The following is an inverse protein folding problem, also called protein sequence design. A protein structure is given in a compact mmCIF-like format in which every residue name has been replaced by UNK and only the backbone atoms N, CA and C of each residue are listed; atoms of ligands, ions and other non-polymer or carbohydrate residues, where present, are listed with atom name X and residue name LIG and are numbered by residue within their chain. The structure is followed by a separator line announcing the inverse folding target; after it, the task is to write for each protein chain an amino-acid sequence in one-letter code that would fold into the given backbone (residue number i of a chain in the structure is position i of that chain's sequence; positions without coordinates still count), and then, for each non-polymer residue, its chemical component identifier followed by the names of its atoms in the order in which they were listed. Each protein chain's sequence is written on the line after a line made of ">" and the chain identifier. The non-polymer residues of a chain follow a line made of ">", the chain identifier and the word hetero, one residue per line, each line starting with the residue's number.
data_IF_285527311401
#
_entry.id   IF_285527311401
#
_cell.length_a   1.000
_cell.length_b   1.000
_cell.length_c   1.000
_cell.angle_alpha   90.00
_cell.angle_beta   90.00
_cell.angle_gamma   90.00
#
_symmetry.space_group_name_H-M   'P 1'
#
loop_
_entity.id
_entity.type
_entity.pdbx_description
1 polymer ?
#
# COMPACT_ATOMS: atom_id res chain seq x y z
N UNK A 1 16.11 -10.58 24.96
CA UNK A 1 16.43 -10.13 24.18
C UNK A 1 16.54 -10.76 22.93
N UNK A 2 16.53 -11.75 22.02
CA UNK A 2 15.67 -11.62 20.40
C UNK A 2 14.28 -11.41 20.08
N UNK A 3 13.57 -11.60 20.87
CA UNK A 3 12.31 -11.61 20.91
C UNK A 3 11.66 -10.00 21.18
N UNK A 4 12.59 -9.35 22.42
CA UNK A 4 12.53 -7.70 22.47
C UNK A 4 13.47 -6.87 20.89
N UNK A 5 13.92 -7.33 20.34
CA UNK A 5 14.36 -6.85 19.27
C UNK A 5 13.69 -7.32 17.60
N UNK A 6 12.81 -8.41 17.93
CA UNK A 6 12.11 -8.17 16.69
C UNK A 6 10.42 -7.38 16.90
N UNK A 7 10.64 -7.24 18.30
CA UNK A 7 8.89 -6.45 18.72
C UNK A 7 9.51 -4.69 17.91
N UNK A 8 10.81 -4.39 18.59
CA UNK A 8 11.57 -2.93 18.28
C UNK A 8 10.91 -3.06 16.91
N UNK A 9 11.84 -3.78 15.99
CA UNK A 9 11.50 -3.65 14.09
C UNK A 9 9.66 -3.70 14.46
N UNK A 10 9.23 -4.72 14.45
CA UNK A 10 7.92 -4.77 14.37
C UNK A 10 6.73 -3.28 14.35
N UNK A 11 7.38 -2.35 15.26
CA UNK A 11 7.03 -1.53 16.03
C UNK A 11 7.63 -0.30 15.21
N UNK A 12 8.44 -0.34 14.35
CA UNK A 12 8.72 0.49 13.15
C UNK A 12 7.85 0.35 12.27
N UNK A 13 7.83 -0.83 11.81
CA UNK A 13 7.18 -1.21 10.57
C UNK A 13 5.73 -0.68 10.64
N UNK A 14 5.07 -0.74 11.93
CA UNK A 14 3.91 -0.02 12.18
C UNK A 14 3.89 0.91 12.15
N UNK A 15 4.58 1.63 12.77
CA UNK A 15 4.27 3.30 12.30
C UNK A 15 4.38 3.74 11.24
N UNK A 16 5.75 3.24 10.68
CA UNK A 16 5.63 3.60 9.08
C UNK A 16 4.09 3.19 8.51
N UNK A 17 3.55 2.18 8.92
CA UNK A 17 2.30 1.74 8.06
C UNK A 17 0.74 2.81 8.90
N UNK A 18 1.06 3.39 10.14
CA UNK A 18 0.32 4.52 10.71
C UNK A 18 0.52 5.99 9.90
N UNK A 19 2.10 6.29 9.50
CA UNK A 19 2.11 7.20 8.90
C UNK A 19 1.53 7.47 7.55
N UNK A 20 1.89 6.19 6.65
CA UNK A 20 1.13 6.43 5.33
C UNK A 20 -0.63 6.27 5.08
N UNK A 21 -0.79 5.38 6.58
CA UNK A 21 -2.64 5.66 6.59
C UNK A 21 -3.22 6.84 6.71
N UNK A 22 -2.02 7.80 7.58
CA UNK A 22 -2.77 9.46 7.88
C UNK A 22 -1.46 10.56 6.92
N UNK A 23 -1.66 9.69 5.54
CA UNK A 23 -0.56 10.93 4.55
C UNK A 23 -2.40 12.05 4.60
N UNK A 24 -2.03 13.16 4.34
CA UNK A 24 -2.52 14.19 3.77
C UNK A 24 -3.27 13.90 2.63
N UNK A 25 -4.78 13.91 2.02
CA UNK A 25 -5.12 13.68 0.73
C UNK A 25 -4.73 13.69 -0.45
N UNK A 26 -4.02 14.65 -0.99
CA UNK A 26 -3.39 15.20 -1.66
C UNK A 26 -1.74 14.41 -1.82
N UNK A 27 -1.42 14.01 -0.16
CA UNK A 27 0.09 13.14 -0.57
C UNK A 27 -0.67 11.97 -0.49
N UNK A 28 -1.78 11.65 -0.70
CA UNK A 28 -1.83 9.74 -0.41
C UNK A 28 -2.28 9.90 -1.89
N UNK A 29 -3.26 10.71 -2.49
CA UNK A 29 -3.65 10.55 -4.07
C UNK A 29 -2.54 10.62 -4.74
N UNK A 30 -1.22 11.28 -4.35
CA UNK A 30 0.06 11.46 -5.49
C UNK A 30 0.63 10.05 -5.02
N UNK A 31 0.68 9.41 -3.88
CA UNK A 31 1.40 7.92 -3.91
C UNK A 31 0.29 6.98 -4.33
N UNK A 32 -0.62 7.30 -4.28
CA UNK A 32 -1.32 6.15 -5.19
C UNK A 32 -1.30 6.21 -6.28
N UNK A 33 -1.49 7.62 -7.12
CA UNK A 33 -1.06 7.62 -8.42
C UNK A 33 0.24 6.99 -8.57
N UNK A 34 1.35 7.03 -7.95
CA UNK A 34 2.77 6.79 -8.57
C UNK A 34 2.49 5.12 -8.32
N UNK A 35 1.72 4.21 -7.49
CA UNK A 35 1.39 3.21 -7.49
C UNK A 35 1.01 2.61 -8.93
N UNK A 36 -0.11 3.38 -9.07
CA UNK A 36 -0.59 2.54 -9.97
C UNK A 36 -0.30 2.52 -11.46
N UNK A 37 0.85 3.76 -11.41
CA UNK A 37 1.94 3.98 -13.03
C UNK A 37 2.64 2.67 -12.93
N UNK A 38 3.04 2.15 -11.64
CA UNK A 38 3.81 0.92 -11.51
C UNK A 38 2.82 -0.07 -12.03
N UNK A 39 1.75 -0.22 -11.36
CA UNK A 39 0.98 -1.63 -11.60
C UNK A 39 0.18 -1.87 -12.84
N UNK A 40 -0.28 -0.48 -13.69
CA UNK A 40 -0.67 -0.44 -14.86
C UNK A 40 0.28 -1.20 -15.95
N UNK A 41 1.82 -1.34 -15.75
CA UNK A 41 2.58 -1.24 -16.89
C UNK A 41 2.57 -3.29 -16.64
N UNK A 42 1.81 -3.93 -15.15
CA UNK A 42 1.43 -5.32 -15.63
C UNK A 42 -0.14 -5.68 -15.73
N UNK A 43 -0.92 -4.65 -15.42
CA UNK A 43 -2.10 -4.94 -15.31
C UNK A 43 -2.78 -3.62 -15.95
N UNK A 44 -3.24 -3.37 -16.94
CA UNK A 44 -3.82 -2.19 -17.71
C UNK A 44 -5.10 -1.64 -17.16
N UNK A 45 -6.08 -3.02 -16.79
CA UNK A 45 -7.37 -2.70 -16.38
C UNK A 45 -7.85 -3.68 -15.42
N UNK A 46 -8.86 -3.67 -14.54
CA UNK A 46 -9.15 -4.47 -13.59
C UNK A 46 -10.31 -3.46 -12.70
N UNK A 47 -10.83 -4.60 -11.78
CA UNK A 47 -11.90 -4.10 -10.41
C UNK A 47 -10.97 -3.74 -9.41
N UNK A 48 -11.31 -2.29 -9.04
CA UNK A 48 -10.12 -2.04 -7.35
C UNK A 48 -11.50 -2.64 -6.54
N UNK A 49 -10.26 -2.99 -5.38
CA UNK A 49 -11.04 -3.06 -3.67
C UNK A 49 -9.88 -2.34 -3.45
N UNK A 50 -10.60 -1.14 -2.28
CA UNK A 50 -10.27 0.26 -2.02
C UNK A 50 -10.52 0.54 -0.70
N UNK A 51 -10.08 0.71 0.40
CA UNK A 51 -10.28 1.61 1.73
C UNK A 51 -11.79 2.80 1.57
N UNK A 52 -13.01 2.23 2.27
CA UNK A 52 -13.91 2.66 1.95
C UNK A 52 -13.76 4.33 1.97
N UNK A 53 -13.01 5.13 3.41
CA UNK A 53 -12.52 6.44 3.64
C UNK A 53 -11.40 7.14 2.65
N UNK A 54 -10.60 5.93 1.85
CA UNK A 54 -10.10 6.51 0.47
C UNK A 54 -10.80 6.12 -0.64
N UNK A 55 -11.84 6.07 -0.82
CA UNK A 55 -12.40 5.93 -2.53
C UNK A 55 -11.76 7.27 -3.03
N UNK A 56 -12.32 8.40 -2.56
CA UNK A 56 -12.03 9.80 -3.57
C UNK A 56 -11.07 9.70 -3.46
N UNK A 57 -10.03 9.60 -3.25
CA UNK A 57 -8.29 9.65 -3.28
C UNK A 57 -7.75 8.62 -3.97
N UNK A 58 -8.64 7.71 -4.26
CA UNK A 58 -8.14 6.82 -5.35
C UNK A 58 -8.59 7.10 -6.49
N UNK A 59 -9.69 7.68 -6.76
CA UNK A 59 -10.76 7.75 -8.15
C UNK A 59 -9.52 9.08 -8.63
N UNK A 60 -9.06 10.13 -7.74
CA UNK A 60 -8.83 10.89 -8.59
C UNK A 60 -7.35 10.31 -8.68
N UNK A 61 -6.56 9.60 -8.57
CA UNK A 61 -5.28 9.03 -8.14
C UNK A 61 -5.63 8.12 -9.90
N UNK A 62 -7.04 7.44 -10.13
CA UNK A 62 -7.02 6.95 -10.88
C UNK A 62 -7.74 7.57 -12.60
N UNK A 63 -8.11 8.47 -12.28
CA UNK A 63 -8.05 9.82 -13.51
C UNK A 63 -7.10 10.58 -14.02
N UNK A 64 -6.00 10.67 -13.30
CA UNK A 64 -4.97 11.37 -13.46
C UNK A 64 -4.09 10.59 -13.72
N UNK A 65 -3.85 8.91 -13.53
CA UNK A 65 -3.26 7.61 -14.40
C UNK A 65 -3.46 7.98 -15.43
N UNK A 66 -5.02 8.29 -15.82
CA UNK A 66 -5.60 7.85 -16.98
C UNK A 66 -5.45 6.22 -17.56
N UNK A 67 -5.65 5.13 -16.37
CA UNK A 67 -6.06 4.23 -16.50
C UNK A 67 -7.49 3.93 -16.25
N UNK A 68 -8.02 2.60 -17.06
CA UNK A 68 -9.48 2.06 -17.00
C UNK A 68 -9.83 1.16 -16.00
N UNK A 69 -9.94 1.84 -14.52
CA UNK A 69 -9.93 0.88 -13.39
C UNK A 69 -11.06 1.52 -12.59
N UNK A 70 -12.38 0.35 -11.96
CA UNK A 70 -13.21 0.58 -11.62
C UNK A 70 -13.30 0.23 -10.19
N UNK A 71 -13.81 0.91 -9.38
CA UNK A 71 -13.41 0.93 -7.75
C UNK A 71 -14.88 -0.03 -7.69
N UNK A 72 -14.94 -1.46 -7.59
CA UNK A 72 -15.95 -2.05 -7.04
C UNK A 72 -16.42 -2.48 -6.05
N UNK A 73 -15.51 -2.58 -5.14
CA UNK A 73 -15.84 -2.62 -3.89
C UNK A 73 -14.89 -1.80 -2.50
N UNK A 74 -15.63 -1.75 -1.78
CA UNK A 74 -14.93 -0.88 -0.74
C UNK A 74 -14.61 -1.85 0.49
N UNK A 75 -13.62 -1.86 0.84
CA UNK A 75 -13.30 -2.81 2.58
C UNK A 75 -12.97 -1.64 3.57
N UNK A 76 -12.66 -2.60 4.80
CA UNK A 76 -12.68 -1.80 6.19
C UNK A 76 -11.62 -3.07 6.51
N UNK A 77 -10.80 -4.31 5.44
CA UNK A 77 -9.95 -5.04 6.04
C UNK A 77 -8.53 -3.90 5.84
N UNK A 78 -8.56 -2.86 5.60
CA UNK A 78 -7.40 -1.96 5.26
C UNK A 78 -7.39 -0.89 5.25
N UNK A 79 -6.70 0.13 5.60
CA UNK A 79 -6.93 1.71 5.57
C UNK A 79 -5.87 2.54 4.66
N UNK A 80 -5.11 1.49 3.88
CA UNK A 80 -4.47 2.38 2.87
C UNK A 80 -3.97 1.51 1.58
N UNK A 81 -3.78 2.14 0.36
CA UNK A 81 -3.39 1.29 -0.64
C UNK A 81 -4.66 0.80 -1.69
N UNK A 82 -4.79 -0.39 -2.39
CA UNK A 82 -5.54 -0.84 -3.27
C UNK A 82 -5.37 -2.11 -3.43
N UNK A 83 -6.41 -2.94 -3.77
CA UNK A 83 -6.28 -4.27 -4.71
C UNK A 83 -6.53 -4.07 -6.13
N UNK A 84 -5.83 -4.86 -7.19
CA UNK A 84 -6.39 -4.99 -8.26
C UNK A 84 -6.95 -6.14 -8.52
N UNK A 85 -8.08 -6.34 -9.00
CA UNK A 85 -8.22 -7.60 -9.00
C UNK A 85 -8.94 -8.11 -10.76
N UNK A 86 -8.72 -9.30 -11.42
CA UNK A 86 -9.08 -9.87 -12.85
C UNK A 86 -9.93 -10.98 -12.88
N UNK A 87 -10.34 -11.02 -13.72
CA UNK A 87 -10.96 -12.73 -13.47
C UNK A 87 -9.54 -13.64 -13.07
N UNK A 88 -8.22 -13.45 -13.78
CA UNK A 88 -7.69 -14.30 -13.99
C UNK A 88 -6.33 -14.47 -12.39
N UNK A 89 -5.92 -12.52 -12.49
CA UNK A 89 -5.13 -12.60 -11.37
C UNK A 89 -5.50 -11.48 -10.55
N UNK A 90 -4.91 -11.23 -9.29
CA UNK A 90 -5.07 -10.52 -8.49
C UNK A 90 -3.79 -9.82 -7.54
N UNK A 91 -3.59 -8.29 -7.55
CA UNK A 91 -2.38 -7.92 -7.30
C UNK A 91 -2.97 -7.13 -5.95
N UNK A 92 -2.22 -7.59 -4.78
CA UNK A 92 -2.11 -6.77 -3.93
C UNK A 92 -1.38 -5.86 -3.51
N UNK A 93 -2.10 -4.55 -3.72
CA UNK A 93 -0.84 -3.12 -3.05
C UNK A 93 -1.76 -2.50 -1.80
N UNK A 94 -2.10 -3.32 -1.50
CA UNK A 94 -2.45 -2.63 0.10
C UNK A 94 -1.16 -2.53 1.18
N UNK A 95 -1.46 -1.02 1.92
CA UNK A 95 0.05 -1.16 2.59
C UNK A 95 0.40 -2.21 3.90
N UNK A 96 -0.51 -2.96 4.32
CA UNK A 96 -0.02 -3.91 4.67
C UNK A 96 0.72 -5.04 4.57
N UNK A 97 0.20 -5.42 3.01
CA UNK A 97 0.85 -6.53 2.04
C UNK A 97 2.03 -5.61 1.97
N UNK A 98 2.38 -4.58 1.20
CA UNK A 98 3.44 -4.06 0.69
C UNK A 98 4.37 -4.03 1.43
N UNK A 99 4.24 -3.27 2.69
CA UNK A 99 5.53 -3.23 3.83
C UNK A 99 5.76 -4.76 3.82
N UNK A 100 4.42 -5.68 4.63
CA UNK A 100 5.45 -7.17 5.39
C UNK A 100 5.78 -7.89 4.32
N UNK A 101 5.56 -7.51 2.97
CA UNK A 101 5.96 -8.93 2.01
C UNK A 101 6.89 -8.15 0.43
N UNK A 102 7.10 -6.92 0.08
CA UNK A 102 7.90 -6.10 -0.58
C UNK A 102 8.95 -5.48 -0.02
N UNK A 103 8.78 -4.35 1.30
CA UNK A 103 9.33 -3.57 1.89
C UNK A 103 10.12 -4.48 2.79
N UNK A 104 9.73 -4.98 3.85
CA UNK A 104 10.73 -5.43 4.93
C UNK A 104 11.33 -6.63 4.72
N UNK A 105 11.42 -7.43 3.36
CA UNK A 105 12.22 -8.56 2.73
C UNK A 105 13.20 -7.86 2.86
N UNK A 106 13.31 -6.27 1.81
CA UNK A 106 14.46 -5.69 1.56
C UNK A 106 15.41 -5.16 2.53
N UNK A 107 14.58 -4.47 3.52
CA UNK A 107 15.24 -3.56 4.68
C UNK A 107 15.39 -3.93 5.95
N UNK A 108 14.59 -4.75 5.91
CA UNK A 108 14.82 -5.05 7.87
C UNK A 108 16.17 -5.71 7.89
N UNK A 109 17.19 -6.12 6.90
CA UNK A 109 18.30 -5.85 7.69
C UNK A 109 19.05 -4.84 8.29
N UNK A 110 18.93 -4.08 7.38
CA UNK A 110 19.45 -2.44 7.93
C UNK A 110 18.75 -1.60 8.96
N UNK A 111 17.54 -1.75 8.84
CA UNK A 111 16.57 -0.97 9.77
C UNK A 111 17.16 -1.84 10.95
N UNK A 112 17.30 -3.33 11.12
CA UNK A 112 17.91 -3.98 12.66
C UNK A 112 19.07 -3.41 12.73
N UNK A 113 20.30 -3.26 11.37
CA UNK A 113 22.01 -2.39 12.09
C UNK A 113 21.67 -0.78 12.36
N UNK A 114 20.00 -0.09 12.21
CA UNK A 114 20.47 1.44 12.50
C UNK A 114 19.90 1.51 13.68
N UNK A 115 18.91 0.52 14.60
CA UNK A 115 18.42 0.16 15.38
C UNK A 115 18.99 -0.50 16.85
N UNK A 116 19.86 -0.98 16.59
CA UNK A 116 20.89 -2.04 17.43
C UNK A 116 21.65 -1.67 17.38
N UNK A 117 22.88 -0.86 16.72
CA UNK A 117 24.10 -0.56 16.49
C UNK A 117 24.81 -1.28 18.19
#
# INVERSE_FOLDING_TARGET
>A
LLKEKREVIDTAYAEVEKELNNLADSEYTELIFKMLKSAATTMPKGDFIVPANRRKQTEQATEKAGVDFHIKEETSDFKGGFIVRTSKVEINLSFPYLLNKMVRPKTEIEVASILFK
#
